data_IF_404502964129
#
_entry.id   IF_404502964129
#
_cell.length_a   1.000
_cell.length_b   1.000
_cell.length_c   1.000
_cell.angle_alpha   90.00
_cell.angle_beta   90.00
_cell.angle_gamma   90.00
#
_symmetry.space_group_name_H-M   'P 1'
#
loop_
_entity.id
_entity.type
_entity.pdbx_description
1 polymer ?
#
# COMPACT_ATOMS: atom_id res chain seq x y z
N UNK A 1 -16.88 -0.41 8.40
CA UNK A 1 -14.90 -0.39 8.00
C UNK A 1 -15.17 -1.23 6.97
N UNK A 2 -13.85 -0.75 6.24
CA UNK A 2 -13.74 -1.76 4.54
C UNK A 2 -12.34 -1.94 4.70
N UNK A 3 -12.50 -3.00 4.40
CA UNK A 3 -11.25 -3.85 4.14
C UNK A 3 -11.31 -3.72 2.57
N UNK A 4 -9.94 -3.60 1.76
CA UNK A 4 -9.76 -3.57 0.61
C UNK A 4 -8.35 -4.74 0.94
N UNK A 5 -8.07 -5.48 -0.34
CA UNK A 5 -7.42 -6.55 -0.69
C UNK A 5 -6.77 -6.13 -1.81
N UNK A 6 -5.46 -6.49 -2.10
CA UNK A 6 -4.19 -6.09 -3.44
C UNK A 6 -3.89 -7.69 -3.44
N UNK A 7 -3.58 -8.30 -4.67
CA UNK A 7 -3.27 -9.56 -4.79
C UNK A 7 -1.78 -9.29 -5.28
N UNK A 8 -0.48 -9.55 -4.94
CA UNK A 8 0.83 -9.38 -4.95
C UNK A 8 1.43 -10.54 -5.47
N UNK A 9 2.41 -10.15 -5.99
CA UNK A 9 3.60 -11.38 -6.92
C UNK A 9 3.07 -12.64 -6.23
N UNK A 10 3.59 -12.48 -5.07
CA UNK A 10 4.06 -13.33 -3.92
C UNK A 10 3.85 -13.29 -2.51
N UNK A 11 4.05 -14.08 -1.29
CA UNK A 11 3.86 -13.81 -0.10
C UNK A 11 4.71 -12.62 0.13
N UNK A 12 6.10 -12.78 0.06
CA UNK A 12 7.25 -11.61 0.33
C UNK A 12 6.66 -10.24 -0.35
N UNK A 13 5.99 -9.87 -0.99
CA UNK A 13 5.49 -8.39 -2.02
C UNK A 13 4.34 -8.29 -0.78
N UNK A 14 3.54 -8.90 -0.69
CA UNK A 14 2.08 -9.16 0.07
C UNK A 14 2.67 -8.14 1.42
N UNK A 15 3.52 -9.31 1.87
CA UNK A 15 4.23 -8.87 3.61
C UNK A 15 4.91 -7.52 3.47
N UNK A 16 5.65 -7.19 2.09
CA UNK A 16 6.25 -5.65 2.13
C UNK A 16 5.22 -4.64 2.07
N UNK A 17 4.22 -4.96 1.28
CA UNK A 17 2.57 -3.80 0.75
C UNK A 17 2.78 -3.77 2.73
N UNK A 18 1.99 -4.87 3.28
CA UNK A 18 1.41 -4.59 4.39
C UNK A 18 2.47 -3.92 5.43
N UNK A 19 3.81 -3.87 5.62
CA UNK A 19 4.44 -2.89 6.46
C UNK A 19 4.72 -1.54 5.78
N UNK A 20 4.45 -1.65 4.71
CA UNK A 20 4.85 -0.12 4.06
C UNK A 20 3.86 0.86 4.31
N UNK A 21 2.42 -0.17 4.57
CA UNK A 21 1.04 0.83 4.55
C UNK A 21 0.80 0.56 6.18
N UNK A 22 2.01 0.22 6.75
CA UNK A 22 1.41 -0.06 8.66
C UNK A 22 1.32 1.58 9.03
N UNK A 23 0.42 1.12 9.82
CA UNK A 23 -0.02 2.61 10.65
C UNK A 23 1.14 2.54 12.17
N UNK A 24 1.17 3.65 12.20
CA UNK A 24 2.40 4.56 13.25
C UNK A 24 1.49 4.68 14.47
N UNK A 25 2.70 5.09 15.84
CA UNK A 25 1.95 5.25 17.13
C UNK A 25 1.30 6.30 17.10
N UNK A 26 1.15 7.14 15.98
CA UNK A 26 0.51 8.38 16.21
C UNK A 26 -0.69 8.22 14.91
N UNK A 27 -0.69 7.69 14.63
CA UNK A 27 -2.47 6.71 13.39
C UNK A 27 -1.94 7.61 12.42
N UNK A 28 -0.24 7.70 11.86
CA UNK A 28 -0.51 8.13 10.88
C UNK A 28 -0.01 7.24 9.47
N UNK A 29 0.67 7.36 8.70
CA UNK A 29 1.39 6.58 7.37
C UNK A 29 2.89 6.94 7.70
N UNK A 30 3.46 6.20 7.15
CA UNK A 30 4.75 6.78 6.62
C UNK A 30 5.28 7.11 5.65
N UNK A 31 4.35 6.64 4.54
CA UNK A 31 4.66 7.03 3.18
C UNK A 31 4.05 8.53 2.78
N UNK A 32 5.65 8.68 2.18
CA UNK A 32 5.45 10.43 1.45
C UNK A 32 4.39 10.32 -0.17
N UNK A 33 4.38 9.29 -0.73
CA UNK A 33 4.19 9.41 -2.35
C UNK A 33 4.42 8.26 -3.16
N UNK A 34 3.43 7.99 -4.19
CA UNK A 34 4.20 7.05 -5.19
C UNK A 34 4.54 7.86 -6.38
N UNK A 35 6.02 6.90 -6.28
CA UNK A 35 7.27 7.74 -7.03
C UNK A 35 7.14 7.42 -8.74
N UNK A 36 6.67 5.71 -8.93
CA UNK A 36 6.37 5.34 -10.46
C UNK A 36 5.63 4.38 -10.07
N UNK A 37 4.99 3.69 -11.73
CA UNK A 37 4.21 2.42 -11.90
C UNK A 37 5.31 2.34 -13.19
N UNK A 38 5.47 0.84 -12.94
CA UNK A 38 6.21 0.50 -13.91
C UNK A 38 5.27 -1.18 -14.70
N UNK A 39 4.29 -1.05 -15.46
CA UNK A 39 3.55 -2.79 -15.29
C UNK A 39 3.01 -2.88 -14.30
N UNK A 40 3.00 -3.74 -14.11
CA UNK A 40 2.10 -4.64 -12.40
C UNK A 40 3.38 -4.18 -11.46
N UNK A 41 4.70 -3.46 -11.00
CA UNK A 41 5.46 -2.82 -10.04
C UNK A 41 4.88 -1.39 -9.89
N UNK A 42 4.92 -1.03 -8.50
CA UNK A 42 4.29 0.29 -7.96
C UNK A 42 5.55 0.58 -7.02
N UNK A 43 6.31 1.79 -7.30
CA UNK A 43 7.66 2.58 -6.59
C UNK A 43 6.94 3.51 -5.36
N UNK A 44 7.30 3.40 -4.20
CA UNK A 44 6.36 3.81 -3.20
C UNK A 44 7.41 4.57 -2.33
N UNK A 45 7.26 5.90 -2.24
CA UNK A 45 8.66 7.12 -1.54
C UNK A 45 7.87 6.93 0.20
N UNK A 46 8.53 6.66 1.17
CA UNK A 46 8.52 7.21 2.48
C UNK A 46 9.09 8.15 2.97
N UNK A 47 8.81 8.63 3.91
CA UNK A 47 9.01 10.14 4.40
C UNK A 47 10.46 10.34 4.43
N UNK A 48 11.30 9.24 5.06
CA UNK A 48 12.71 9.26 4.73
C UNK A 48 13.20 9.32 3.35
N UNK A 49 12.68 9.39 2.49
CA UNK A 49 13.18 9.59 1.39
C UNK A 49 13.78 8.73 0.53
N UNK A 50 13.79 6.77 0.92
CA UNK A 50 13.98 5.70 0.82
C UNK A 50 12.61 5.09 -0.15
N UNK A 51 12.97 4.93 -1.07
CA UNK A 51 12.33 4.46 -2.43
C UNK A 51 12.00 2.49 -2.71
N UNK A 52 10.56 1.96 -2.20
CA UNK A 52 10.76 0.74 -2.14
C UNK A 52 9.36 -0.01 -3.24
N UNK A 53 9.80 -0.86 -4.12
CA UNK A 53 8.90 -1.14 -5.37
C UNK A 53 8.20 -2.40 -4.79
N UNK A 54 7.04 -2.31 -5.15
CA UNK A 54 6.13 -3.67 -4.82
C UNK A 54 5.52 -4.14 -5.79
N UNK A 55 5.92 -5.46 -6.40
CA UNK A 55 5.39 -6.05 -7.44
C UNK A 55 3.97 -6.91 -7.13
N UNK A 56 2.56 -6.45 -7.58
CA UNK A 56 1.47 -7.01 -7.63
C UNK A 56 1.04 -8.21 -8.79
N UNK A 57 -0.14 -9.07 -8.63
CA UNK A 57 0.11 -9.89 -9.93
C UNK A 57 -0.37 -9.40 -11.17
N UNK A 58 -0.92 -8.11 -11.27
CA UNK A 58 -1.51 -7.06 -12.36
C UNK A 58 -1.70 -6.08 -12.64
N UNK A 59 -1.74 -5.18 -13.56
CA UNK A 59 -1.69 -3.50 -13.68
C UNK A 59 -3.35 -3.60 -12.81
N UNK A 60 -4.61 -4.63 -12.42
CA UNK A 60 -5.56 -3.67 -11.97
C UNK A 60 -5.03 -3.29 -10.91
N UNK A 61 -4.81 -4.06 -9.99
CA UNK A 61 -3.89 -4.30 -8.47
C UNK A 61 -3.28 -3.17 -8.34
N UNK A 62 -2.14 -2.58 -9.47
CA UNK A 62 -1.83 -1.67 -8.92
C UNK A 62 -2.26 -0.53 -9.35
N UNK A 63 -3.26 -0.53 -10.13
CA UNK A 63 -4.35 1.18 -10.52
C UNK A 63 -4.88 1.22 -9.32
N UNK A 64 -5.68 0.44 -8.50
CA UNK A 64 -6.34 0.24 -7.57
C UNK A 64 -5.70 1.04 -6.36
N UNK A 65 -4.39 0.52 -6.14
CA UNK A 65 -3.23 0.35 -5.12
C UNK A 65 -2.84 1.71 -5.02
N UNK A 66 -2.46 2.57 -6.64
CA UNK A 66 -2.25 4.14 -6.42
C UNK A 66 -3.03 4.83 -6.15
N UNK A 67 -4.33 4.09 -6.26
CA UNK A 67 -5.39 5.24 -6.63
C UNK A 67 -5.55 5.59 -4.77
N UNK A 68 -5.98 4.58 -4.32
CA UNK A 68 -5.73 4.18 -2.66
C UNK A 68 -4.59 5.32 -1.93
N UNK A 69 -3.21 5.09 -2.08
CA UNK A 69 -2.23 5.45 -1.42
C UNK A 69 -2.12 6.57 -1.69
N UNK A 70 -2.88 7.49 -3.13
CA UNK A 70 -2.79 9.04 -3.35
C UNK A 70 -3.99 9.66 -2.34
N UNK A 71 -5.08 8.98 -2.49
CA UNK A 71 -6.19 9.40 -1.57
C UNK A 71 -5.94 9.37 0.40
N UNK A 72 -4.90 8.32 0.96
CA UNK A 72 -3.96 8.47 1.58
C UNK A 72 -3.30 9.41 2.10
N UNK A 73 -2.13 9.79 0.85
CA UNK A 73 -1.53 11.01 1.10
C UNK A 73 -2.45 12.17 0.75
N UNK A 74 -3.44 12.59 0.15
CA UNK A 74 -4.11 13.50 0.40
C UNK A 74 -4.93 13.24 1.36
N UNK A 75 -4.86 12.58 2.15
CA UNK A 75 -5.81 12.93 3.80
C UNK A 75 -7.37 12.53 3.95
N UNK A 76 -7.74 12.01 2.41
CA UNK A 76 -9.03 12.06 2.24
C UNK A 76 -9.47 10.71 2.83
N UNK A 77 -8.64 9.37 2.93
CA UNK A 77 -8.93 8.23 3.27
C UNK A 77 -8.09 8.12 4.67
N UNK A 78 -8.11 7.38 5.53
CA UNK A 78 -7.02 6.78 6.69
C UNK A 78 -6.60 5.23 6.32
N UNK A 79 -5.85 4.75 7.28
CA UNK A 79 -5.51 3.26 6.99
C UNK A 79 -5.65 2.91 8.79
N UNK A 80 -6.52 2.08 9.14
CA UNK A 80 -6.42 1.89 10.34
C UNK A 80 -5.55 0.63 10.49
N UNK A 81 -5.29 -0.23 9.90
CA UNK A 81 -4.30 -1.67 10.12
C UNK A 81 -4.13 -2.05 8.67
N UNK A 82 -2.83 -2.91 8.75
CA UNK A 82 -2.47 -3.85 7.48
C UNK A 82 -2.07 -5.23 8.20
N UNK A 83 -2.63 -5.89 7.19
CA UNK A 83 -1.86 -7.30 7.49
C UNK A 83 -1.85 -8.13 5.73
N UNK A 84 -1.61 -9.49 5.90
CA UNK A 84 -1.12 -10.45 4.51
C UNK A 84 -1.83 -11.55 4.64
N UNK A 85 -2.21 -12.58 3.69
CA UNK A 85 -2.18 -14.05 4.15
C UNK A 85 -1.78 -14.30 2.69
N UNK A 86 -0.97 -15.03 2.71
CA UNK A 86 -0.33 -15.74 1.15
C UNK A 86 0.22 -14.58 0.21
N UNK A 87 -0.05 -14.65 -0.47
CA UNK A 87 -0.19 -13.28 -1.76
C UNK A 87 -0.88 -12.53 -1.50
N UNK A 88 -2.03 -12.13 -0.45
CA UNK A 88 -2.74 -10.71 -0.68
C UNK A 88 -2.34 -9.73 0.73
N UNK A 89 -2.38 -8.86 0.31
CA UNK A 89 -2.33 -7.43 1.57
C UNK A 89 -3.60 -7.07 1.94
N UNK A 90 -3.73 -7.06 3.14
CA UNK A 90 -5.23 -6.50 3.59
C UNK A 90 -5.02 -5.17 4.38
N UNK A 91 -5.98 -4.27 3.75
CA UNK A 91 -5.79 -3.13 4.30
C UNK A 91 -7.10 -2.87 4.94
N UNK A 92 -7.23 -2.00 5.89
CA UNK A 92 -8.23 -1.26 6.66
C UNK A 92 -8.50 0.09 6.65
N UNK A 93 -9.45 0.87 6.04
CA UNK A 93 -9.92 1.71 6.70
C UNK A 93 -11.20 1.92 7.37
N UNK A 94 -10.26 3.67 8.05
CA UNK A 94 -11.14 4.06 8.45
C UNK A 94 -12.33 5.21 7.72
N UNK A 95 -13.35 4.66 8.20
CA UNK A 95 -14.64 5.11 7.44
C UNK A 95 -15.13 6.52 7.87
#
# INVERSE_FOLDING_TARGET
MKTVKFECDDHYEAGKLASLVSVQKDDTVYIDSVAAVVGNEIVIKLKDKSSHAVVLKDRENVARLQSLLLDVVKGKIKIRSSNFTGSVAEITLVG
#
